data_IF_213511937591
#
_entry.id   IF_213511937591
#
_cell.length_a   1.000
_cell.length_b   1.000
_cell.length_c   1.000
_cell.angle_alpha   90.00
_cell.angle_beta   90.00
_cell.angle_gamma   90.00
#
_symmetry.space_group_name_H-M   'P 1'
#
loop_
_entity.id
_entity.type
_entity.pdbx_description
1 polymer ?
#
# COMPACT_ATOMS: atom_id res chain seq x y z
N UNK A 1 -10.97 -29.22 8.39
CA UNK A 1 -10.99 -28.62 6.86
C UNK A 1 -11.66 -27.87 6.34
N UNK A 2 -11.35 -26.55 5.89
CA UNK A 2 -12.17 -25.64 5.93
C UNK A 2 -11.86 -24.56 6.94
N UNK A 3 -11.17 -24.32 8.10
CA UNK A 3 -10.85 -22.98 8.71
C UNK A 3 -10.17 -22.05 8.72
N UNK A 4 -9.90 -21.32 8.01
CA UNK A 4 -8.08 -21.09 7.80
C UNK A 4 -8.80 -19.28 6.94
N UNK A 5 -8.51 -18.07 7.58
CA UNK A 5 -8.07 -16.76 7.05
C UNK A 5 -9.02 -15.60 6.43
N UNK A 6 -10.37 -15.51 7.22
CA UNK A 6 -11.25 -14.54 7.70
C UNK A 6 -10.85 -14.19 9.03
N UNK A 7 -10.83 -12.93 9.12
CA UNK A 7 -10.92 -11.74 10.36
C UNK A 7 -11.32 -12.43 11.62
N UNK A 8 -10.93 -13.45 12.39
CA UNK A 8 -11.62 -13.42 13.92
C UNK A 8 -10.65 -13.01 14.63
N UNK A 9 -11.45 -11.18 14.63
CA UNK A 9 -10.85 -10.80 15.82
C UNK A 9 -11.59 -9.57 16.47
N UNK A 10 -12.41 -8.95 15.79
CA UNK A 10 -13.56 -8.37 16.18
C UNK A 10 -14.93 -8.64 17.36
N UNK A 11 -14.96 -9.72 17.46
CA UNK A 11 -15.54 -10.41 18.17
C UNK A 11 -15.31 -10.82 18.93
N UNK A 12 -15.38 -9.70 20.34
CA UNK A 12 -15.11 -10.65 21.86
C UNK A 12 -14.48 -9.04 22.67
N UNK A 13 -15.61 -8.59 23.70
CA UNK A 13 -15.10 -8.14 25.24
C UNK A 13 -15.19 -8.92 26.04
N UNK A 14 -14.84 -8.80 27.20
CA UNK A 14 -15.34 -9.53 28.43
C UNK A 14 -16.18 -8.97 29.52
N UNK A 15 -17.31 -9.11 29.47
CA UNK A 15 -18.02 -9.67 30.59
C UNK A 15 -18.46 -8.03 31.63
N UNK A 16 -19.30 -7.63 31.59
CA UNK A 16 -20.16 -7.33 32.84
C UNK A 16 -21.45 -8.25 32.76
N UNK A 17 -22.33 -8.42 33.99
CA UNK A 17 -23.70 -9.17 33.61
C UNK A 17 -24.36 -8.49 33.61
N UNK A 18 -26.13 -9.10 32.83
CA UNK A 18 -27.21 -8.42 32.72
C UNK A 18 -27.78 -7.18 32.24
N UNK A 19 -27.64 -7.63 30.53
CA UNK A 19 -28.78 -7.16 29.97
C UNK A 19 -29.03 -7.87 28.44
N UNK A 20 -29.40 -8.37 28.19
CA UNK A 20 -29.29 -8.82 26.63
C UNK A 20 -30.03 -7.84 25.78
N UNK A 21 -29.02 -6.83 25.53
CA UNK A 21 -28.93 -5.90 24.01
C UNK A 21 -28.91 -7.10 23.13
N UNK A 22 -30.30 -6.96 21.97
CA UNK A 22 -29.89 -7.15 21.03
C UNK A 22 -28.85 -6.39 20.12
N UNK A 23 -27.57 -6.42 19.90
CA UNK A 23 -26.09 -5.75 19.70
C UNK A 23 -26.36 -6.02 18.00
N UNK A 24 -27.42 -5.58 17.21
CA UNK A 24 -27.49 -5.67 16.08
C UNK A 24 -26.23 -5.52 14.84
N UNK A 25 -25.40 -6.33 14.32
CA UNK A 25 -24.63 -6.71 13.96
C UNK A 25 -24.22 -5.17 13.11
N UNK A 26 -23.15 -4.59 13.36
CA UNK A 26 -22.43 -3.21 13.21
C UNK A 26 -22.21 -3.52 11.47
N UNK A 27 -23.38 -2.65 10.76
CA UNK A 27 -22.80 -2.69 9.45
C UNK A 27 -21.80 -1.87 9.43
N UNK A 28 -20.63 -2.38 8.59
CA UNK A 28 -19.22 -1.81 8.04
C UNK A 28 -19.70 -1.35 6.60
N UNK A 29 -19.54 0.49 6.44
CA UNK A 29 -19.60 0.95 5.31
C UNK A 29 -18.32 1.32 4.99
N UNK A 30 -17.97 1.66 3.75
CA UNK A 30 -16.68 2.70 3.50
C UNK A 30 -16.52 3.55 4.42
N UNK A 31 -17.89 4.74 4.61
CA UNK A 31 -17.20 5.31 5.93
C UNK A 31 -16.70 5.24 6.87
N UNK A 32 -17.77 3.93 7.75
CA UNK A 32 -17.42 3.62 8.67
C UNK A 32 -16.41 3.30 9.00
N UNK A 33 -15.37 2.34 8.29
CA UNK A 33 -14.19 1.73 8.35
C UNK A 33 -13.19 2.81 8.18
N UNK A 34 -13.06 3.85 7.15
CA UNK A 34 -12.71 5.56 7.38
C UNK A 34 -12.88 6.31 8.22
N UNK A 35 -13.41 5.97 9.15
CA UNK A 35 -13.74 7.05 10.53
C UNK A 35 -12.87 5.69 11.36
N UNK A 36 -13.15 4.41 11.26
CA UNK A 36 -12.24 3.69 12.24
C UNK A 36 -10.51 3.31 11.97
N UNK A 37 -10.48 3.79 10.48
CA UNK A 37 -9.02 3.64 10.64
C UNK A 37 -8.20 5.54 10.86
N UNK A 38 -9.01 6.70 10.97
CA UNK A 38 -8.62 7.74 11.19
C UNK A 38 -8.73 7.48 12.64
N UNK A 39 -9.51 6.65 14.35
CA UNK A 39 -9.57 6.48 14.86
C UNK A 39 -7.97 5.78 15.41
N UNK A 40 -8.01 4.86 14.72
CA UNK A 40 -6.41 4.64 15.05
C UNK A 40 -5.31 5.06 14.67
N UNK A 41 -5.51 6.25 13.83
CA UNK A 41 -4.32 7.13 13.92
C UNK A 41 -4.24 7.98 15.18
N UNK A 42 -5.71 8.29 15.07
CA UNK A 42 -6.03 9.50 16.13
C UNK A 42 -5.48 9.16 17.46
N UNK A 43 -5.19 7.81 18.01
CA UNK A 43 -5.04 6.99 19.17
C UNK A 43 -3.17 7.41 19.64
N UNK A 44 -2.63 7.64 18.23
CA UNK A 44 -1.03 7.39 18.18
C UNK A 44 -0.56 8.55 18.52
N UNK A 45 0.54 8.85 19.43
CA UNK A 45 1.56 9.89 19.93
C UNK A 45 1.62 10.55 18.48
N UNK A 46 1.95 12.08 18.90
CA UNK A 46 2.28 13.36 18.06
C UNK A 46 0.96 13.55 16.56
N UNK A 47 0.10 12.77 16.43
CA UNK A 47 -1.16 12.76 15.64
C UNK A 47 -1.91 14.21 15.56
N UNK A 48 -2.13 14.94 14.54
CA UNK A 48 -2.21 16.27 14.07
C UNK A 48 -3.09 16.52 12.76
N UNK A 49 -4.04 15.01 12.52
CA UNK A 49 -5.18 15.07 11.41
C UNK A 49 -4.47 14.34 10.59
N UNK A 50 -5.60 13.88 9.81
CA UNK A 50 -5.24 13.40 8.57
C UNK A 50 -4.69 13.78 7.48
N UNK A 51 -3.66 13.47 6.43
CA UNK A 51 -2.78 14.06 5.72
C UNK A 51 -3.42 14.54 4.19
N UNK A 52 -4.38 13.45 4.23
CA UNK A 52 -5.57 13.66 3.11
C UNK A 52 -7.07 13.12 3.16
N UNK A 53 -8.24 12.97 3.13
CA UNK A 53 -9.44 12.56 3.70
C UNK A 53 -9.16 10.90 2.47
N UNK A 54 -9.35 10.38 3.29
CA UNK A 54 -8.86 8.44 3.42
C UNK A 54 -9.79 8.31 2.16
N UNK A 55 -9.71 7.88 1.33
CA UNK A 55 -10.23 6.70 -0.05
C UNK A 55 -10.61 5.47 0.93
N UNK A 56 -11.48 5.21 0.91
CA UNK A 56 -12.05 4.05 1.48
C UNK A 56 -13.26 3.72 0.32
N UNK A 57 -12.90 2.28 -0.34
CA UNK A 57 -13.84 2.37 -1.19
C UNK A 57 -14.00 0.23 -1.44
N UNK A 58 -14.75 0.00 -1.93
CA UNK A 58 -15.23 -1.59 -2.20
C UNK A 58 -15.77 -1.63 -3.57
N UNK A 59 -15.83 -2.48 -4.09
CA UNK A 59 -15.95 -3.04 -5.43
C UNK A 59 -15.62 -1.97 -6.87
N UNK A 60 -16.25 -1.51 -7.24
CA UNK A 60 -16.59 -1.08 -8.80
C UNK A 60 -15.86 0.36 -7.88
N UNK A 61 -16.44 1.12 -6.57
CA UNK A 61 -15.92 2.29 -6.28
C UNK A 61 -14.44 2.23 -6.05
N UNK A 62 -13.52 1.32 -6.09
CA UNK A 62 -11.82 1.36 -6.10
C UNK A 62 -11.49 1.43 -7.69
N UNK A 63 -12.83 1.43 -8.51
CA UNK A 63 -12.01 1.82 -9.60
C UNK A 63 -11.99 3.62 -9.74
N UNK A 64 -12.35 3.65 -9.04
CA UNK A 64 -12.61 5.48 -9.63
C UNK A 64 -11.32 5.98 -8.37
N UNK A 65 -10.24 6.69 -8.92
CA UNK A 65 -8.81 6.97 -8.57
C UNK A 65 -8.60 7.45 -7.51
N UNK A 66 -9.72 8.57 -6.93
CA UNK A 66 -9.76 9.74 -6.51
C UNK A 66 -11.16 9.72 -5.48
N UNK A 67 -12.09 8.37 -5.15
CA UNK A 67 -13.02 8.13 -5.04
C UNK A 67 -13.17 9.00 -3.06
N UNK A 68 -14.30 9.33 -3.21
CA UNK A 68 -14.66 9.68 -1.42
C UNK A 68 -15.73 9.07 -1.38
N UNK A 69 -15.55 8.57 0.00
CA UNK A 69 -16.91 7.68 0.63
C UNK A 69 -18.27 8.77 1.26
N UNK A 70 -19.43 9.12 0.65
CA UNK A 70 -20.16 9.92 1.46
C UNK A 70 -21.24 8.96 2.13
N UNK A 71 -21.57 9.39 3.59
CA UNK A 71 -23.06 8.46 3.93
C UNK A 71 -24.02 7.99 3.59
N UNK A 72 -24.21 9.00 2.39
CA UNK A 72 -26.03 8.97 1.73
C UNK A 72 -25.57 7.89 0.39
N UNK A 73 -24.29 7.68 -0.07
CA UNK A 73 -23.76 6.74 -1.03
C UNK A 73 -23.00 5.47 -1.02
N UNK A 74 -22.50 5.77 0.11
CA UNK A 74 -21.38 4.86 0.25
C UNK A 74 -21.94 3.15 0.22
N UNK A 75 -20.63 2.65 -0.16
CA UNK A 75 -21.08 0.91 -0.27
C UNK A 75 -20.90 0.11 1.63
N UNK A 76 -21.85 -0.50 1.55
CA UNK A 76 -21.63 -1.50 2.45
C UNK A 76 -20.05 -2.64 2.13
N UNK A 77 -19.29 -2.72 2.92
CA UNK A 77 -18.32 -3.80 3.05
C UNK A 77 -18.89 -5.34 2.58
N UNK A 78 -18.15 -5.70 1.66
CA UNK A 78 -19.19 -7.12 0.61
C UNK A 78 -17.72 -7.75 1.17
N UNK A 79 -17.20 -8.87 1.51
CA UNK A 79 -16.52 -9.66 1.71
C UNK A 79 -16.19 -10.51 0.18
N UNK A 80 -16.78 -10.83 -0.84
CA UNK A 80 -16.74 -10.85 -2.32
C UNK A 80 -16.31 -9.89 -3.02
N UNK A 81 -15.61 -8.79 -2.43
CA UNK A 81 -15.12 -7.56 -2.85
C UNK A 81 -14.19 -7.16 -3.10
N UNK A 82 -13.37 -6.40 -3.82
CA UNK A 82 -12.05 -5.81 -3.31
C UNK A 82 -12.24 -4.80 -2.26
N UNK A 83 -11.59 -4.50 -1.51
CA UNK A 83 -11.51 -3.34 -0.61
C UNK A 83 -9.86 -2.77 -0.84
N UNK A 84 -10.07 -1.66 -1.52
CA UNK A 84 -9.10 -0.15 -1.35
C UNK A 84 -9.57 0.60 -0.49
N UNK A 85 -7.85 1.00 0.32
CA UNK A 85 -8.45 1.76 1.17
C UNK A 85 -6.79 2.66 1.10
N UNK A 86 -6.85 3.65 0.96
CA UNK A 86 -5.86 4.93 0.46
C UNK A 86 -6.21 6.08 2.11
N UNK A 87 -5.08 5.64 2.58
CA UNK A 87 -4.76 7.02 3.93
C UNK A 87 -3.40 7.32 4.58
N UNK A 88 -3.81 8.55 4.90
CA UNK A 88 -2.37 8.96 5.86
C UNK A 88 -2.72 9.90 6.97
N UNK A 89 -1.83 10.32 7.80
CA UNK A 89 -1.34 10.96 8.77
C UNK A 89 -0.83 12.27 8.75
N UNK A 90 -0.96 13.27 9.25
CA UNK A 90 0.49 14.30 10.05
C UNK A 90 0.20 13.88 10.88
N UNK A 91 1.76 13.86 11.66
CA UNK A 91 2.09 13.67 13.22
C UNK A 91 3.65 15.01 13.13
N UNK A 92 3.67 15.03 14.19
CA UNK A 92 5.08 16.04 14.90
C UNK A 92 6.08 15.82 14.16
N UNK A 93 6.33 14.91 13.78
CA UNK A 93 7.96 14.24 13.33
C UNK A 93 7.65 13.24 11.91
N UNK A 94 6.22 13.72 11.19
CA UNK A 94 6.01 13.52 9.70
C UNK A 94 4.99 13.30 9.34
N UNK A 95 4.48 13.40 8.09
CA UNK A 95 3.54 12.79 6.74
C UNK A 95 3.63 11.64 6.68
N UNK A 96 2.51 10.71 6.52
CA UNK A 96 2.66 9.60 5.48
C UNK A 96 1.47 9.24 4.92
N UNK A 97 1.44 8.11 3.63
CA UNK A 97 0.65 7.81 3.21
C UNK A 97 1.16 6.45 2.70
N UNK A 98 -0.17 5.86 1.93
CA UNK A 98 -0.18 4.35 2.68
C UNK A 98 -1.30 3.98 2.03
N UNK A 99 -1.38 3.56 0.71
CA UNK A 99 -2.11 2.10 -0.03
C UNK A 99 -2.29 0.76 0.56
N UNK A 100 -3.64 0.62 0.51
CA UNK A 100 -3.59 -1.37 0.08
C UNK A 100 -4.91 -1.41 -0.11
N UNK A 101 -4.72 -2.45 -0.99
CA UNK A 101 -5.65 -3.25 -1.72
C UNK A 101 -5.85 -4.59 -0.80
N UNK A 102 -7.32 -4.86 -0.57
CA UNK A 102 -7.21 -6.29 -0.08
C UNK A 102 -8.65 -6.95 -0.10
N UNK A 103 -8.64 -8.46 -0.39
CA UNK A 103 -10.44 -8.83 -0.22
C UNK A 103 -10.71 -10.06 0.76
N UNK A 104 -11.33 -9.95 1.18
CA UNK A 104 -12.12 -10.75 2.28
C UNK A 104 -12.89 -11.98 2.01
N UNK A 105 -13.26 -12.53 0.98
CA UNK A 105 -13.71 -13.86 0.63
C UNK A 105 -12.70 -13.73 -0.55
N UNK A 106 -12.86 -14.52 -1.76
CA UNK A 106 -11.98 -15.65 -2.62
C UNK A 106 -12.13 -14.50 -3.90
N UNK A 107 -10.75 -13.64 -4.07
CA UNK A 107 -10.58 -13.42 -5.52
C UNK A 107 -10.15 -13.91 -6.58
N UNK A 108 -10.91 -13.13 -7.51
CA UNK A 108 -11.16 -14.03 -9.05
C UNK A 108 -9.89 -13.99 -9.48
N UNK A 109 -9.58 -15.00 -10.50
CA UNK A 109 -8.13 -14.86 -11.64
C UNK A 109 -7.98 -13.74 -12.11
N UNK A 110 -8.89 -13.04 -12.61
CA UNK A 110 -8.39 -11.40 -13.03
C UNK A 110 -7.86 -10.30 -11.91
N UNK A 111 -8.29 -10.48 -10.60
CA UNK A 111 -7.98 -9.65 -9.43
C UNK A 111 -6.74 -10.24 -8.78
N UNK A 112 -6.35 -11.33 -8.68
CA UNK A 112 -4.95 -11.83 -8.72
C UNK A 112 -4.15 -11.60 -9.73
N UNK A 113 -4.66 -11.68 -10.88
CA UNK A 113 -3.25 -11.74 -12.02
C UNK A 113 -3.21 -9.76 -12.52
N UNK A 114 -4.07 -9.37 -11.95
CA UNK A 114 -3.70 -7.29 -11.97
C UNK A 114 -3.27 -6.96 -10.69
N UNK A 115 -3.59 -7.56 -9.55
CA UNK A 115 -2.59 -7.62 -8.11
C UNK A 115 -1.62 -7.67 -9.02
N UNK A 116 -1.16 -8.75 -8.76
CA UNK A 116 0.16 -9.20 -9.28
C UNK A 116 1.33 -8.57 -10.03
N UNK A 117 0.36 -7.92 -11.17
CA UNK A 117 1.10 -7.23 -12.04
C UNK A 117 1.49 -5.72 -11.31
N UNK A 118 0.49 -5.08 -10.48
CA UNK A 118 0.48 -3.74 -10.16
C UNK A 118 2.23 -4.39 -9.24
N UNK A 119 1.50 -5.38 -8.30
CA UNK A 119 2.98 -5.63 -7.02
C UNK A 119 4.47 -5.90 -7.74
N UNK A 120 4.35 -6.31 -8.83
CA UNK A 120 5.85 -6.38 -10.13
C UNK A 120 6.10 -5.30 -10.38
N UNK A 121 5.36 -4.03 -10.74
CA UNK A 121 5.60 -3.23 -11.04
C UNK A 121 5.90 -2.38 -9.40
N UNK A 122 5.29 -2.84 -8.35
CA UNK A 122 6.24 -1.46 -7.11
C UNK A 122 7.26 -2.79 -6.57
N UNK A 123 7.39 -3.49 -6.44
CA UNK A 123 8.86 -4.61 -6.36
C UNK A 123 10.21 -3.78 -7.32
N UNK A 124 9.35 -3.72 -9.09
CA UNK A 124 10.55 -3.17 -9.61
C UNK A 124 11.42 -1.74 -9.42
N UNK A 125 9.97 -1.01 -9.21
CA UNK A 125 10.95 0.44 -8.69
C UNK A 125 11.18 0.62 -7.73
N UNK A 126 10.90 -0.55 -6.41
CA UNK A 126 11.66 0.32 -5.10
C UNK A 126 12.85 -0.91 -5.10
N UNK A 127 13.46 -1.38 -5.90
CA UNK A 127 14.28 -2.35 -5.94
C UNK A 127 15.04 -1.66 -6.72
N UNK A 128 15.20 -0.29 -7.45
CA UNK A 128 15.89 0.00 -8.51
C UNK A 128 16.81 0.57 -7.88
N UNK A 129 17.94 0.52 -8.78
CA UNK A 129 19.51 0.85 -8.27
C UNK A 129 19.83 1.89 -9.78
N UNK A 130 20.27 3.07 -9.58
CA UNK A 130 19.94 4.24 -10.91
C UNK A 130 21.48 5.26 -10.35
N UNK A 131 22.10 5.97 -11.50
CA UNK A 131 23.06 6.78 -11.04
C UNK A 131 22.35 8.07 -11.08
N UNK A 132 23.29 8.73 -9.77
CA UNK A 132 22.89 10.10 -9.96
C UNK A 132 22.43 10.99 -10.79
N UNK A 133 21.42 11.58 -10.60
CA UNK A 133 21.10 12.86 -11.47
C UNK A 133 20.06 12.47 -12.43
N UNK A 134 19.88 11.33 -12.65
CA UNK A 134 18.37 10.89 -12.77
C UNK A 134 17.03 11.09 -12.57
N UNK A 135 16.27 11.50 -13.14
CA UNK A 135 15.00 12.20 -13.03
C UNK A 135 13.77 11.27 -12.60
N UNK A 136 12.38 11.48 -12.00
CA UNK A 136 11.68 10.15 -11.85
C UNK A 136 10.63 9.82 -13.00
N UNK A 137 10.92 10.62 -14.05
CA UNK A 137 10.43 10.33 -15.36
C UNK A 137 10.91 8.90 -15.77
N UNK A 138 12.87 8.68 -15.51
CA UNK A 138 13.17 7.48 -16.24
C UNK A 138 12.75 6.36 -15.27
N UNK A 139 12.11 6.91 -14.01
CA UNK A 139 11.91 5.54 -13.72
C UNK A 139 10.83 4.70 -13.64
N UNK A 140 9.66 5.50 -13.60
CA UNK A 140 7.73 5.33 -14.26
C UNK A 140 7.47 4.23 -14.79
N UNK A 141 8.62 4.51 -15.79
CA UNK A 141 8.40 2.65 -16.75
C UNK A 141 8.82 1.36 -15.75
N UNK A 142 9.35 1.08 -14.91
CA UNK A 142 9.47 0.44 -14.08
C UNK A 142 8.20 -0.14 -13.81
N UNK A 143 7.53 0.79 -12.83
CA UNK A 143 5.84 0.41 -12.34
C UNK A 143 5.55 -0.12 -13.19
N UNK A 144 5.24 0.27 -14.78
CA UNK A 144 4.40 -0.30 -15.59
C UNK A 144 4.78 -1.34 -16.69
N UNK A 145 5.59 -1.65 -16.87
CA UNK A 145 6.50 -2.67 -17.90
C UNK A 145 5.36 -3.97 -17.34
N UNK A 146 5.23 -4.23 -15.77
CA UNK A 146 4.47 -5.29 -16.09
C UNK A 146 3.12 -5.85 -16.02
N UNK A 147 2.42 -4.32 -15.88
CA UNK A 147 1.07 -4.10 -15.94
C UNK A 147 1.17 -3.97 -17.96
N UNK A 148 2.19 -3.35 -18.64
CA UNK A 148 2.02 -3.31 -20.33
C UNK A 148 1.89 -4.48 -20.96
N UNK A 149 2.78 -5.54 -20.53
CA UNK A 149 2.93 -6.88 -20.62
C UNK A 149 1.82 -7.93 -20.80
N UNK A 150 0.52 -7.03 -20.50
CA UNK A 150 -0.43 -7.94 -20.37
C UNK A 150 -1.65 -6.82 -20.70
N UNK A 151 -1.08 -5.30 -20.98
CA UNK A 151 -2.18 -4.72 -22.15
C UNK A 151 -2.72 -3.67 -21.30
N UNK A 152 -2.33 -3.92 -19.69
CA UNK A 152 -2.93 -2.69 -19.00
C UNK A 152 -2.12 -1.99 -18.44
N UNK A 153 -2.65 -0.58 -18.07
CA UNK A 153 -2.20 0.50 -17.71
C UNK A 153 -2.69 1.44 -16.42
N UNK A 154 -2.31 2.37 -15.83
CA UNK A 154 -2.72 3.55 -14.83
C UNK A 154 -2.85 4.80 -15.22
N UNK A 155 -3.61 5.84 -15.01
CA UNK A 155 -3.83 6.94 -15.55
C UNK A 155 -3.54 8.08 -14.45
N UNK A 156 -2.26 7.47 -13.76
CA UNK A 156 -1.45 8.66 -12.48
C UNK A 156 -0.17 8.20 -12.58
N UNK A 157 0.31 9.70 -12.03
CA UNK A 157 1.80 9.63 -12.05
C UNK A 157 2.26 8.01 -10.71
N UNK A 158 3.22 7.22 -11.01
CA UNK A 158 4.03 6.52 -10.15
C UNK A 158 3.88 6.49 -8.79
N UNK A 159 4.75 7.86 -8.26
CA UNK A 159 4.48 8.31 -7.31
C UNK A 159 4.46 10.26 -6.85
N UNK A 160 5.15 10.70 -5.93
CA UNK A 160 4.87 11.86 -5.70
C UNK A 160 5.58 12.47 -4.54
N UNK A 161 6.81 13.35 -4.41
CA UNK A 161 7.09 13.40 -3.44
C UNK A 161 6.94 13.70 -1.61
N UNK A 162 7.20 13.73 -0.54
CA UNK A 162 5.72 13.87 0.60
C UNK A 162 6.78 14.25 1.41
N UNK A 163 6.42 15.62 2.10
CA UNK A 163 7.34 16.58 2.58
C UNK A 163 7.09 15.86 4.89
N UNK A 164 7.77 16.87 5.57
CA UNK A 164 7.84 16.03 6.71
C UNK A 164 6.85 17.24 7.71
N UNK A 165 6.02 16.44 7.80
CA UNK A 165 5.08 17.47 8.78
C UNK A 165 4.31 18.42 7.74
N UNK A 166 4.66 18.09 6.64
CA UNK A 166 4.21 19.10 5.33
C UNK A 166 3.09 18.58 4.07
N UNK A 167 2.89 19.25 3.05
CA UNK A 167 1.96 18.67 2.13
C UNK A 167 2.55 17.21 1.69
N UNK A 168 1.32 16.31 1.93
CA UNK A 168 1.67 14.80 1.56
C UNK A 168 1.99 14.70 -0.20
N UNK A 169 1.62 15.30 -1.27
CA UNK A 169 2.34 15.70 -2.32
C UNK A 169 3.01 17.34 -2.33
N UNK A 170 4.24 16.96 -2.20
CA UNK A 170 5.43 17.88 -2.24
C UNK A 170 6.68 17.76 -3.53
N UNK A 171 6.43 18.73 -4.07
CA UNK A 171 7.52 18.84 -5.29
C UNK A 171 9.09 19.48 -4.60
N UNK A 172 9.80 19.80 -5.62
CA UNK A 172 9.81 19.35 -7.01
C UNK A 172 9.76 18.45 -7.80
N UNK A 173 10.50 17.48 -7.18
CA UNK A 173 10.64 15.76 -7.76
C UNK A 173 9.16 15.07 -7.59
N UNK A 174 9.24 14.01 -8.49
CA UNK A 174 7.99 13.05 -8.74
C UNK A 174 8.27 11.51 -9.48
N UNK A 175 7.84 10.97 -9.41
CA UNK A 175 7.84 10.16 -9.90
C UNK A 175 6.56 9.49 -11.16
N UNK A 176 7.09 10.18 -12.47
CA UNK A 176 5.88 10.58 -13.23
C UNK A 176 6.36 9.97 -14.71
N UNK A 177 5.13 9.35 -15.92
CA UNK A 177 5.45 9.86 -16.90
C UNK A 177 5.58 11.47 -17.66
N UNK A 178 4.66 11.91 -16.98
CA UNK A 178 4.03 13.48 -16.79
C UNK A 178 5.65 14.52 -17.56
N UNK A 179 5.93 15.38 -18.22
CA UNK A 179 7.26 15.82 -18.49
C UNK A 179 7.77 16.85 -17.59
N UNK A 180 6.63 16.99 -16.48
CA UNK A 180 7.45 18.02 -14.91
C UNK A 180 8.25 17.05 -14.29
N UNK A 181 8.12 15.81 -13.94
CA UNK A 181 8.85 15.01 -13.78
C UNK A 181 10.39 14.50 -14.47
N UNK A 182 10.83 15.46 -14.99
CA UNK A 182 11.80 15.69 -16.08
C UNK A 182 12.37 16.97 -15.00
N UNK A 183 12.04 17.79 -14.64
CA UNK A 183 12.65 18.94 -14.08
C UNK A 183 13.52 18.89 -12.88
N UNK A 184 13.82 17.84 -11.92
CA UNK A 184 14.52 17.53 -11.15
C UNK A 184 15.11 16.36 -10.49
N UNK A 185 16.40 16.17 -10.58
CA UNK A 185 16.62 14.55 -10.58
C UNK A 185 16.34 14.56 -9.04
N UNK A 186 15.98 12.82 -8.82
CA UNK A 186 16.10 12.46 -7.42
C UNK A 186 17.38 12.64 -7.19
N UNK A 187 17.73 12.61 -5.56
CA UNK A 187 18.99 13.14 -4.82
C UNK A 187 18.20 12.46 -3.85
N UNK A 188 19.72 11.77 -2.50
CA UNK A 188 19.77 11.10 -1.40
C UNK A 188 19.19 12.04 -0.29
N UNK A 189 18.17 11.47 0.70
CA UNK A 189 17.21 11.69 1.52
C UNK A 189 16.21 12.96 0.75
N UNK A 190 15.47 12.34 -0.14
CA UNK A 190 14.54 12.70 -0.78
C UNK A 190 13.41 11.52 -0.87
N UNK A 191 12.37 12.11 -0.19
CA UNK A 191 11.24 10.99 -0.04
C UNK A 191 9.94 10.87 -0.81
N UNK A 192 9.88 9.79 -1.09
CA UNK A 192 8.85 9.89 -2.74
C UNK A 192 7.82 8.58 -2.37
N UNK A 193 6.79 8.38 -2.96
CA UNK A 193 5.41 7.24 -2.90
C UNK A 193 6.15 6.30 -4.29
N UNK A 194 5.81 5.43 -3.65
CA UNK A 194 5.70 3.98 -5.34
C UNK A 194 4.41 3.45 -4.98
N UNK A 195 3.88 4.12 -5.79
CA UNK A 195 2.42 3.40 -5.98
C UNK A 195 1.62 3.07 -6.79
N UNK A 196 2.01 2.43 -7.93
CA UNK A 196 1.28 1.62 -9.36
C UNK A 196 -0.15 1.26 -8.60
N UNK A 197 -0.67 0.79 -9.67
CA UNK A 197 -2.40 0.48 -9.61
C UNK A 197 -3.02 -0.17 -11.16
N UNK A 198 -3.91 -0.42 -10.84
CA UNK A 198 -4.72 -0.92 -12.12
C UNK A 198 -6.32 -0.96 -11.78
N UNK A 199 -6.90 -0.27 -12.96
CA UNK A 199 -8.53 -0.17 -12.60
C UNK A 199 -9.54 -0.12 -13.34
N UNK A 200 -10.11 -1.46 -13.13
CA UNK A 200 -11.57 -1.94 -14.30
C UNK A 200 -12.29 -1.05 -13.75
N UNK A 201 -12.87 -0.16 -14.95
CA UNK A 201 -14.40 0.74 -14.78
C UNK A 201 -15.39 -0.47 -14.65
N UNK A 202 -16.37 0.15 -13.50
CA UNK A 202 -17.53 -0.38 -12.95
C UNK A 202 -16.89 -1.57 -12.23
N UNK A 203 -15.56 -2.41 -11.77
CA UNK A 203 -15.43 -3.78 -11.48
C UNK A 203 -14.51 -3.31 -9.98
N UNK A 204 -13.27 -3.47 -10.18
CA UNK A 204 -12.36 -3.13 -9.28
C UNK A 204 -11.52 -1.73 -9.47
N UNK A 205 -10.82 -1.62 -8.35
CA UNK A 205 -9.43 -1.21 -8.78
C UNK A 205 -8.53 -1.65 -7.66
N UNK A 206 -7.18 -1.66 -7.68
CA UNK A 206 -5.74 -1.81 -7.15
C UNK A 206 -4.95 -0.46 -6.92
N UNK A 207 -4.49 -0.52 -5.53
CA UNK A 207 -3.41 0.11 -5.70
C UNK A 207 -2.32 -0.01 -4.62
N UNK A 208 -1.05 -0.34 -4.94
CA UNK A 208 0.01 -0.74 -3.52
C UNK A 208 0.92 0.51 -3.34
N UNK A 209 0.78 1.02 -2.24
CA UNK A 209 1.79 2.25 -2.04
C UNK A 209 2.92 2.11 -0.89
N UNK A 210 3.79 2.59 -0.93
CA UNK A 210 4.63 2.99 -0.18
C UNK A 210 5.01 4.04 0.06
N UNK A 211 5.85 4.56 1.03
CA UNK A 211 6.83 5.51 0.81
C UNK A 211 8.27 5.03 1.20
N UNK A 212 8.99 5.83 -0.10
CA UNK A 212 10.45 5.09 0.28
C UNK A 212 11.46 6.86 0.44
N UNK A 213 12.72 6.53 0.86
CA UNK A 213 13.81 7.06 1.24
C UNK A 213 14.85 6.79 -0.32
N UNK A 214 14.85 8.25 -0.92
CA UNK A 214 16.11 7.80 -1.60
C UNK A 214 17.63 7.77 -1.11
N UNK A 215 18.69 6.87 -1.18
CA UNK A 215 19.73 6.83 -0.28
C UNK A 215 20.75 6.75 -1.86
N UNK A 216 22.38 6.48 -1.15
CA UNK A 216 23.08 6.32 -2.08
C UNK A 216 23.27 4.70 -2.09
N UNK A 217 23.77 3.95 -2.97
CA UNK A 217 23.88 2.82 -3.33
C UNK A 217 24.97 2.42 -3.35
N UNK A 218 25.30 1.31 -2.68
CA UNK A 218 26.86 0.38 -2.83
C UNK A 218 26.79 -0.46 -4.08
N UNK A 219 27.00 0.13 -5.02
CA UNK A 219 27.32 -0.70 -6.29
C UNK A 219 28.96 -1.25 -6.53
N UNK A 220 29.06 -2.33 -7.22
CA UNK A 220 30.46 -3.11 -7.46
C UNK A 220 31.06 -2.30 -8.28
N UNK A 221 30.64 -1.54 -9.20
CA UNK A 221 31.52 -0.83 -9.79
C UNK A 221 30.96 0.81 -10.02
N UNK A 222 31.50 1.59 -10.26
CA UNK A 222 31.51 3.38 -10.10
C UNK A 222 31.65 3.89 -11.87
N UNK A 223 30.54 3.59 -12.58
CA UNK A 223 30.67 4.11 -13.83
C UNK A 223 31.14 5.65 -14.19
N UNK A 224 32.39 6.12 -14.22
CA UNK A 224 32.36 7.52 -14.76
C UNK A 224 32.81 8.63 -13.53
N UNK A 225 32.76 7.82 -12.60
CA UNK A 225 33.03 8.35 -10.34
C UNK A 225 31.19 8.90 -10.64
N UNK A 226 30.34 8.60 -11.02
CA UNK A 226 29.21 9.33 -10.76
C UNK A 226 28.52 9.14 -9.51
N UNK A 227 28.33 7.92 -9.22
CA UNK A 227 27.71 7.50 -7.87
C UNK A 227 26.42 6.64 -8.48
N UNK A 228 25.94 6.12 -7.29
CA UNK A 228 24.56 5.64 -7.82
C UNK A 228 23.58 5.90 -6.52
N UNK A 229 22.32 5.68 -6.63
CA UNK A 229 20.98 5.80 -5.97
C UNK A 229 20.37 4.44 -5.96
N UNK A 230 19.79 4.23 -4.64
CA UNK A 230 18.77 3.20 -4.34
C UNK A 230 17.54 3.79 -3.26
N UNK A 231 16.39 3.09 -3.67
CA UNK A 231 15.33 3.29 -2.13
C UNK A 231 15.45 2.37 -1.06
N UNK A 232 14.67 3.31 -0.08
CA UNK A 232 14.63 2.52 1.27
C UNK A 232 13.36 2.82 1.42
N UNK A 233 12.46 1.28 2.10
CA UNK A 233 11.06 1.42 2.07
C UNK A 233 11.08 1.98 3.30
N UNK A 234 9.97 2.65 4.10
CA UNK A 234 9.60 2.97 5.40
C UNK A 234 7.78 2.58 5.54
N UNK A 235 7.66 2.54 4.81
CA UNK A 235 5.82 1.86 5.04
C UNK A 235 6.18 0.50 5.21
N UNK A 236 5.53 0.16 6.92
CA UNK A 236 5.12 -1.02 7.12
C UNK A 236 4.71 -1.74 6.99
N UNK A 237 4.10 -2.70 6.28
CA UNK A 237 2.10 -3.18 6.23
C UNK A 237 2.62 -4.42 5.02
N UNK A 238 1.42 -5.60 5.58
CA UNK A 238 1.90 -6.69 4.69
C UNK A 238 0.91 -6.97 3.23
N UNK A 239 1.55 -6.72 2.34
CA UNK A 239 0.78 -7.59 1.25
C UNK A 239 0.24 -8.70 1.05
N UNK A 240 -1.14 -8.78 1.21
CA UNK A 240 -2.28 -9.51 1.27
C UNK A 240 -2.00 -11.27 0.01
N UNK A 241 -1.28 -12.43 0.83
CA UNK A 241 -0.66 -13.27 -0.28
C UNK A 241 -1.69 -13.70 -1.09
N UNK A 242 -3.08 -13.98 -0.64
CA UNK A 242 -4.32 -14.50 -1.17
C UNK A 242 -4.61 -13.77 -2.69
N UNK A 243 -3.95 -12.23 -2.72
CA UNK A 243 -4.62 -11.85 -3.82
C UNK A 243 -3.18 -12.00 -4.91
N UNK A 244 -1.92 -12.66 -4.27
CA UNK A 244 -0.83 -12.60 -5.06
C UNK A 244 -1.39 -13.84 -6.14
N UNK A 245 -0.64 -13.75 -7.36
CA UNK A 245 -1.05 -15.07 -7.81
C UNK A 245 0.52 -15.66 -7.76
N UNK A 246 0.92 -16.63 -7.46
CA UNK A 246 2.36 -16.95 -7.07
C UNK A 246 3.10 -17.60 -8.23
N UNK A 247 2.00 -18.03 -9.29
CA UNK A 247 2.76 -18.71 -10.62
C UNK A 247 3.21 -17.49 -11.31
N UNK A 248 3.10 -16.21 -11.59
CA UNK A 248 3.70 -15.52 -11.82
C UNK A 248 4.78 -14.15 -10.83
N UNK A 249 4.87 -14.95 -10.06
CA UNK A 249 6.44 -14.14 -9.71
C UNK A 249 7.41 -15.25 -9.82
N UNK A 250 8.84 -13.92 -9.96
CA UNK A 250 9.93 -15.06 -9.85
C UNK A 250 10.46 -14.86 -8.55
N UNK A 251 11.84 -16.08 -8.40
CA UNK A 251 12.21 -16.19 -7.47
C UNK A 251 12.83 -14.97 -6.85
N UNK A 252 13.44 -14.36 -7.59
CA UNK A 252 13.47 -12.48 -7.03
C UNK A 252 12.34 -12.24 -6.28
N UNK A 253 11.29 -11.63 -6.58
CA UNK A 253 10.43 -11.46 -6.27
C UNK A 253 9.50 -11.90 -4.93
N UNK A 254 9.25 -13.08 -5.20
CA UNK A 254 8.93 -14.20 -3.90
C UNK A 254 10.10 -14.00 -2.51
N UNK A 255 11.04 -13.93 -2.99
CA UNK A 255 12.32 -13.47 -1.69
C UNK A 255 12.30 -12.14 -1.38
N UNK A 256 12.14 -11.36 -2.34
CA UNK A 256 11.72 -10.21 -1.91
C UNK A 256 10.67 -9.76 -0.77
N UNK A 257 9.38 -10.51 -1.13
CA UNK A 257 7.97 -10.87 -0.64
C UNK A 257 8.76 -10.92 1.01
N UNK A 258 8.85 -11.90 0.81
CA UNK A 258 9.35 -12.76 1.83
C UNK A 258 10.51 -11.81 2.89
N UNK A 259 11.29 -11.52 2.53
CA UNK A 259 12.01 -10.31 3.02
C UNK A 259 11.41 -8.96 3.79
N UNK A 260 10.43 -8.51 2.91
CA UNK A 260 9.27 -7.50 3.30
C UNK A 260 8.86 -7.82 4.67
N UNK A 261 7.69 -9.13 4.12
CA UNK A 261 7.48 -9.81 4.86
C UNK A 261 7.85 -9.58 6.76
N UNK A 262 9.12 -10.47 6.76
CA UNK A 262 9.75 -10.56 7.68
C UNK A 262 10.28 -9.15 8.12
N UNK A 263 10.37 -8.25 7.59
CA UNK A 263 10.94 -7.02 8.22
C UNK A 263 9.78 -6.60 8.67
N UNK A 264 8.62 -6.49 8.08
CA UNK A 264 7.14 -5.97 8.97
C UNK A 264 7.39 -6.87 10.01
N UNK A 265 7.09 -7.78 10.47
CA UNK A 265 7.39 -9.11 11.94
C UNK A 265 8.25 -7.57 12.51
N UNK A 266 9.55 -7.66 12.28
CA UNK A 266 10.57 -7.27 13.02
C UNK A 266 10.33 -6.13 13.44
N UNK A 267 9.85 -4.81 12.67
CA UNK A 267 9.58 -3.66 13.08
C UNK A 267 8.28 -3.56 14.26
N UNK A 268 7.24 -3.63 13.22
CA UNK A 268 5.98 -4.01 13.93
C UNK A 268 5.86 -4.82 15.36
N UNK A 269 6.52 -5.75 15.43
CA UNK A 269 6.20 -6.41 16.60
C UNK A 269 6.51 -5.69 17.95
N UNK A 270 7.15 -4.74 18.33
CA UNK A 270 7.54 -3.56 19.67
C UNK A 270 5.88 -3.28 19.97
N UNK A 271 5.05 -3.07 18.87
CA UNK A 271 4.13 -2.06 18.96
C UNK A 271 2.92 -3.00 19.10
N UNK A 272 2.56 -4.19 18.92
CA UNK A 272 1.64 -4.90 18.85
C UNK A 272 1.52 -5.76 20.45
N UNK A 273 -0.23 -6.34 20.05
CA UNK A 273 0.08 -7.22 21.36
C UNK A 273 -0.45 -8.56 20.82
N UNK A 274 -0.61 -9.34 21.58
CA UNK A 274 -0.50 -11.39 21.51
C UNK A 274 -1.70 -11.30 20.16
N UNK A 275 -2.48 -10.49 20.14
CA UNK A 275 -3.69 -11.22 19.17
C UNK A 275 -3.02 -10.29 17.32
N UNK A 276 -2.43 -9.00 17.86
CA UNK A 276 -2.19 -8.41 16.51
C UNK A 276 -0.76 -9.25 16.16
N UNK A 277 -0.23 -9.92 16.95
CA UNK A 277 0.92 -10.19 16.34
C UNK A 277 0.69 -11.85 16.05
N UNK A 278 -0.59 -12.41 16.53
CA UNK A 278 -0.82 -13.62 15.96
C UNK A 278 -1.45 -13.41 14.02
N UNK A 279 -2.25 -12.18 14.25
CA UNK A 279 -2.59 -11.72 12.94
C UNK A 279 -1.46 -11.40 12.15
N UNK A 280 -0.55 -11.00 12.64
CA UNK A 280 0.97 -10.61 11.31
C UNK A 280 1.76 -11.28 11.38
N UNK A 281 1.28 -12.77 11.71
CA UNK A 281 2.24 -13.48 11.71
C UNK A 281 1.92 -14.30 10.85
N UNK A 282 0.26 -14.56 10.80
CA UNK A 282 -0.37 -15.38 9.42
C UNK A 282 -0.55 -14.68 8.49
N UNK A 283 -0.31 -13.08 8.23
CA UNK A 283 -0.29 -12.67 7.31
C UNK A 283 0.92 -12.27 6.88
N UNK A 284 2.14 -12.58 7.10
CA UNK A 284 3.31 -12.62 6.82
C UNK A 284 4.23 -14.04 6.56
N UNK A 285 3.53 -15.12 6.46
CA UNK A 285 3.80 -16.58 6.61
C UNK A 285 4.63 -16.52 4.90
N UNK A 286 5.78 -17.14 5.61
CA UNK A 286 6.84 -17.46 3.99
C UNK A 286 6.35 -17.88 2.83
N UNK A 287 6.04 -17.71 2.11
CA UNK A 287 5.79 -18.28 0.78
C UNK A 287 6.63 -19.40 0.21
N UNK A 288 6.34 -20.23 -0.18
CA UNK A 288 7.62 -21.04 -0.35
C UNK A 288 7.98 -21.13 -1.98
N UNK A 289 9.72 -20.75 -2.50
CA UNK A 289 9.15 -21.25 -3.78
C UNK A 289 9.66 -22.41 -4.56
#
# INVERSE_FOLDING_TARGET
MQESNGASGYFLEGQSANKKKDLGAIRLTEVTVSDKLEGFRASKEHFRGLSFPTISSVGPNAAIIHYSPHAETCAELNPDSIYLFDSGAQYLDGTTDITRTVHFGNPSTHEKASYTAVLKGHIALGNACFPNGTNGHALDILARIPLWKDGLDYRHGTGHGIGSYLNVHEGPHLISFRPHARNVPLQASMTVTDEPGYYEDGNFGIRLENVLIVKEADTKFNFGDKGYLSFEHITWAPYQTKMIDLTLLGPEEINWLNIYHGRCRDILAPYLDESEMAWLNNATETIGV
#
